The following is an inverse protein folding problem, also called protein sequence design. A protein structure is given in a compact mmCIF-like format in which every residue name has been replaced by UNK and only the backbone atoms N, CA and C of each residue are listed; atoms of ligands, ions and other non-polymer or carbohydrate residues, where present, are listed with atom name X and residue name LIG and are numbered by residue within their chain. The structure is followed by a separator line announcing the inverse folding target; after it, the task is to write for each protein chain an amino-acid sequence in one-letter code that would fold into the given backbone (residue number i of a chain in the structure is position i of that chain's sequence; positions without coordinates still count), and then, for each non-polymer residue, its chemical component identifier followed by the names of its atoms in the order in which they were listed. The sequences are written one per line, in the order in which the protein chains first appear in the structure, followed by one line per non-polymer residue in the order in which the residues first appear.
data_IF_321296738110
#
_entry.id   IF_321296738110
#
_cell.length_a   1.000
_cell.length_b   1.000
_cell.length_c   1.000
_cell.angle_alpha   90.00
_cell.angle_beta   90.00
_cell.angle_gamma   90.00
#
_symmetry.space_group_name_H-M   'P 1'
#
loop_
_entity.id
_entity.type
_entity.pdbx_description
1 polymer ?
#
# COMPACT_ATOMS: atom_id res chain seq x y z
N UNK A 1 -27.20 -21.25 -17.03
CA UNK A 1 -26.12 -20.09 -16.98
C UNK A 1 -26.01 -19.96 -15.61
N UNK A 2 -24.84 -20.88 -14.77
CA UNK A 2 -24.62 -20.88 -13.01
C UNK A 2 -24.62 -19.63 -12.66
N UNK A 3 -25.02 -18.90 -11.82
CA UNK A 3 -24.99 -17.93 -11.41
C UNK A 3 -23.56 -18.31 -10.31
N UNK A 4 -22.65 -18.30 -10.28
CA UNK A 4 -21.16 -18.58 -9.83
C UNK A 4 -21.21 -16.98 -8.58
N UNK A 5 -22.22 -17.62 -7.57
CA UNK A 5 -22.30 -16.93 -5.99
C UNK A 5 -20.69 -16.78 -5.43
N UNK A 6 -20.13 -15.24 -6.00
CA UNK A 6 -18.59 -15.39 -5.43
C UNK A 6 -18.96 -15.22 -3.68
N UNK A 7 -18.52 -15.99 -3.27
CA UNK A 7 -19.05 -16.00 -1.67
C UNK A 7 -18.83 -14.46 -1.25
N UNK A 8 -19.38 -14.36 0.02
CA UNK A 8 -19.17 -13.15 0.59
C UNK A 8 -18.46 -12.66 1.35
N UNK A 9 -17.75 -13.65 2.54
CA UNK A 9 -16.14 -13.74 2.89
C UNK A 9 -15.38 -13.41 2.13
N UNK A 10 -15.55 -13.33 0.84
CA UNK A 10 -13.83 -12.96 0.33
C UNK A 10 -14.44 -11.32 0.06
N UNK A 11 -15.21 -10.87 -0.07
CA UNK A 11 -15.81 -9.39 0.13
C UNK A 11 -15.56 -9.13 0.98
N UNK A 12 -15.39 -9.41 2.14
CA UNK A 12 -15.70 -8.65 3.73
C UNK A 12 -13.94 -8.73 3.72
N UNK A 13 -12.86 -9.52 3.10
CA UNK A 13 -11.49 -8.98 3.40
C UNK A 13 -10.92 -7.55 2.82
N UNK A 14 -11.35 -7.43 1.29
CA UNK A 14 -10.86 -6.04 0.38
C UNK A 14 -11.41 -5.33 1.14
N UNK A 15 -13.29 -5.17 1.89
CA UNK A 15 -13.57 -3.99 2.46
C UNK A 15 -13.17 -3.96 4.01
N UNK A 16 -12.74 -4.74 4.57
CA UNK A 16 -12.17 -4.16 5.66
C UNK A 16 -11.33 -3.91 5.94
N UNK A 17 -10.21 -3.92 4.79
CA UNK A 17 -8.80 -3.31 4.51
C UNK A 17 -8.89 -2.37 4.06
N UNK A 18 -10.08 -2.20 3.34
CA UNK A 18 -9.84 -0.63 2.51
C UNK A 18 -10.80 0.17 3.75
N UNK A 19 -11.83 -0.27 4.44
CA UNK A 19 -12.49 0.56 5.27
C UNK A 19 -11.76 1.46 6.56
N UNK A 20 -10.46 0.76 6.85
CA UNK A 20 -9.49 1.28 7.84
C UNK A 20 -9.24 3.04 6.74
N UNK A 21 -8.58 2.36 5.57
CA UNK A 21 -8.32 3.75 4.91
C UNK A 21 -9.42 5.30 4.52
N UNK A 22 -10.94 4.33 4.74
CA UNK A 22 -11.89 5.18 4.24
C UNK A 22 -12.08 6.30 5.71
N UNK A 23 -12.10 5.25 7.35
CA UNK A 23 -11.98 5.72 8.26
C UNK A 23 -11.48 7.15 8.52
N UNK A 24 -10.10 6.87 8.16
CA UNK A 24 -8.91 7.93 7.88
C UNK A 24 -9.51 9.01 7.54
N UNK A 25 -9.84 9.05 6.31
CA UNK A 25 -10.63 10.39 5.36
C UNK A 25 -11.54 11.13 6.24
N UNK A 26 -12.22 9.96 6.98
CA UNK A 26 -13.18 10.92 7.84
C UNK A 26 -12.53 12.14 8.65
N UNK A 27 -11.39 11.72 9.31
CA UNK A 27 -10.82 12.73 9.87
C UNK A 27 -9.89 13.94 9.75
N UNK A 28 -9.27 12.95 8.64
CA UNK A 28 -7.84 13.78 8.12
C UNK A 28 -8.19 15.18 7.15
N UNK A 29 -7.84 16.16 7.49
CA UNK A 29 -8.16 17.26 6.48
C UNK A 29 -7.06 17.11 5.24
N UNK A 30 -6.06 15.99 5.93
CA UNK A 30 -5.02 16.16 4.70
C UNK A 30 -5.10 14.97 3.43
N UNK A 31 -5.88 13.61 4.32
CA UNK A 31 -5.87 12.74 3.10
C UNK A 31 -7.36 12.44 2.35
N UNK A 32 -7.18 12.28 0.96
CA UNK A 32 -8.14 12.61 0.37
C UNK A 32 -8.20 11.09 -0.17
N UNK A 33 -9.25 10.30 -0.28
CA UNK A 33 -9.24 8.57 -0.72
C UNK A 33 -10.30 9.13 -1.90
N UNK A 34 -10.11 7.74 -3.17
CA UNK A 34 -10.49 7.81 -4.54
C UNK A 34 -10.45 6.47 -4.92
N UNK A 35 -11.37 6.27 -5.61
CA UNK A 35 -10.90 4.98 -6.41
C UNK A 35 -10.96 5.34 -8.16
N UNK A 36 -9.37 5.39 -8.12
CA UNK A 36 -8.84 5.64 -9.31
C UNK A 36 -8.48 4.01 -10.41
N UNK A 37 -8.61 4.38 -12.03
CA UNK A 37 -8.90 3.18 -12.62
C UNK A 37 -9.83 2.36 -12.64
N UNK A 38 -10.68 0.93 -13.46
CA UNK A 38 -11.31 0.31 -13.10
C UNK A 38 -11.18 -1.05 -14.60
N UNK A 39 -11.42 -2.22 -13.79
CA UNK A 39 -11.30 -3.55 -14.66
C UNK A 39 -12.46 -3.71 -14.67
N UNK A 40 -12.91 -5.08 -15.90
CA UNK A 40 -13.62 -5.89 -15.21
C UNK A 40 -13.70 -6.80 -15.37
N UNK A 41 -14.07 -8.22 -14.17
CA UNK A 41 -14.44 -9.41 -14.33
C UNK A 41 -15.40 -10.05 -13.92
N UNK A 42 -15.61 -11.34 -13.94
CA UNK A 42 -16.99 -11.69 -14.62
C UNK A 42 -18.37 -10.70 -14.16
N UNK A 43 -18.34 -9.60 -15.14
CA UNK A 43 -19.36 -8.91 -15.00
C UNK A 43 -19.21 -7.75 -13.94
N UNK A 44 -18.27 -7.93 -13.45
CA UNK A 44 -18.24 -6.55 -12.23
C UNK A 44 -17.08 -5.91 -12.63
N UNK A 45 -17.62 -4.45 -12.11
CA UNK A 45 -16.61 -3.86 -11.94
C UNK A 45 -15.74 -3.51 -11.23
N UNK A 46 -14.49 -3.69 -11.44
CA UNK A 46 -13.32 -3.17 -9.85
C UNK A 46 -13.11 -2.36 -10.27
N UNK A 47 -12.64 -1.38 -8.70
CA UNK A 47 -11.80 -0.38 -9.16
C UNK A 47 -10.55 -0.22 -8.11
N UNK A 48 -9.27 0.47 -8.10
CA UNK A 48 -8.08 0.55 -7.39
C UNK A 48 -8.56 1.92 -6.48
N UNK A 49 -8.47 1.39 -5.20
CA UNK A 49 -8.29 2.20 -4.38
C UNK A 49 -7.04 3.37 -4.02
N UNK A 50 -7.02 4.60 -4.31
CA UNK A 50 -5.86 5.13 -4.31
C UNK A 50 -6.23 7.03 -3.14
N UNK A 51 -4.93 6.81 -2.63
CA UNK A 51 -5.05 7.76 -1.30
C UNK A 51 -3.93 8.76 -1.40
N UNK A 52 -4.60 10.23 -1.31
CA UNK A 52 -3.28 10.81 -1.67
C UNK A 52 -3.89 11.94 -0.18
N UNK A 53 -2.20 12.36 0.24
CA UNK A 53 -1.62 12.52 1.54
C UNK A 53 -1.11 13.91 1.26
N UNK A 54 -1.92 15.02 1.84
CA UNK A 54 -0.78 16.09 1.23
C UNK A 54 -0.23 16.72 3.00
N UNK A 55 1.20 16.56 2.72
CA UNK A 55 2.23 17.03 3.39
C UNK A 55 2.16 18.61 3.93
N UNK A 56 2.02 19.16 5.11
CA UNK A 56 2.52 20.36 5.37
C UNK A 56 3.18 21.33 4.02
N UNK A 57 2.50 22.29 3.44
CA UNK A 57 3.08 23.01 2.74
C UNK A 57 4.59 23.95 2.98
N UNK A 58 5.78 23.79 2.54
CA UNK A 58 6.97 24.34 3.04
C UNK A 58 6.50 25.71 1.84
N UNK A 59 6.63 27.02 2.02
CA UNK A 59 6.61 28.12 1.70
C UNK A 59 7.62 28.27 0.45
N UNK A 60 7.65 28.30 -0.56
CA UNK A 60 8.25 28.57 -1.28
C UNK A 60 8.99 27.43 -2.14
N UNK A 61 8.05 26.25 -2.13
CA UNK A 61 8.72 24.85 -2.17
C UNK A 61 7.20 24.24 -3.01
N UNK A 62 7.45 23.92 -4.36
CA UNK A 62 6.41 23.31 -5.57
C UNK A 62 6.39 21.85 -4.45
N UNK A 63 4.98 21.43 -5.15
CA UNK A 63 4.85 20.17 -4.51
C UNK A 63 5.42 18.85 -5.22
N UNK A 64 5.79 17.77 -4.64
CA UNK A 64 6.72 16.99 -4.80
C UNK A 64 5.85 15.50 -4.38
N UNK A 65 5.75 14.94 -5.78
CA UNK A 65 4.52 13.78 -5.48
C UNK A 65 5.81 12.38 -5.14
N UNK A 66 5.20 11.96 -4.60
CA UNK A 66 5.81 10.41 -3.68
C UNK A 66 4.81 9.46 -4.34
N UNK A 67 5.40 7.97 -4.71
CA UNK A 67 4.49 7.11 -5.03
C UNK A 67 4.93 6.20 -3.96
N UNK A 68 3.58 5.67 -3.68
CA UNK A 68 3.70 4.11 -2.39
C UNK A 68 2.71 3.38 -2.45
N UNK A 69 3.06 1.96 -2.99
CA UNK A 69 2.70 0.93 -3.79
C UNK A 69 3.27 -0.25 -2.43
N UNK A 70 1.41 -0.82 -1.96
CA UNK A 70 1.58 -2.09 -1.16
C UNK A 70 1.38 -3.18 -2.22
N UNK A 71 2.47 -3.78 -2.36
CA UNK A 71 2.73 -5.01 -3.35
C UNK A 71 2.36 -6.20 -2.92
N UNK A 72 1.51 -6.90 -3.05
CA UNK A 72 0.68 -8.74 -2.69
C UNK A 72 0.36 -9.15 -3.71
N UNK A 73 0.94 -10.44 -3.37
CA UNK A 73 0.73 -11.87 -4.07
C UNK A 73 -0.50 -12.32 -3.79
N UNK A 74 -1.16 -13.03 -4.46
CA UNK A 74 -2.44 -13.26 -3.80
C UNK A 74 -3.03 -13.01 -2.70
N UNK A 75 -3.56 -13.62 -1.81
CA UNK A 75 -3.96 -12.73 -0.55
C UNK A 75 -3.47 -12.26 0.54
N UNK A 76 -2.08 -11.90 0.44
CA UNK A 76 -1.31 -11.14 1.14
C UNK A 76 -1.76 -9.57 1.61
N UNK A 77 -2.46 -9.25 2.70
CA UNK A 77 -3.05 -8.25 2.90
C UNK A 77 -1.66 -7.10 3.82
N UNK A 78 -0.41 -8.02 4.36
CA UNK A 78 0.27 -7.17 4.97
C UNK A 78 1.15 -5.94 4.68
N UNK A 79 1.24 -5.83 3.52
CA UNK A 79 1.78 -4.82 2.50
C UNK A 79 0.95 -3.49 2.89
N UNK A 80 -0.36 -4.00 2.41
CA UNK A 80 -1.34 -3.13 2.58
C UNK A 80 -1.63 -2.43 4.04
N UNK A 81 -1.48 -3.61 4.80
CA UNK A 81 -1.84 -3.00 6.54
C UNK A 81 -0.92 -1.84 6.80
N UNK A 82 0.64 -2.40 6.91
CA UNK A 82 1.72 -1.64 6.97
C UNK A 82 1.26 -0.43 6.67
N UNK A 83 0.67 -0.15 5.32
CA UNK A 83 0.76 1.10 4.47
C UNK A 83 -0.28 1.72 5.42
N UNK A 84 -1.63 1.27 5.47
CA UNK A 84 -2.25 1.70 6.43
C UNK A 84 -1.28 2.39 7.99
N UNK A 85 -0.93 1.68 8.39
CA UNK A 85 -0.08 1.74 9.87
C UNK A 85 0.94 3.47 9.37
N UNK A 86 1.29 3.83 8.13
CA UNK A 86 1.56 4.96 8.10
C UNK A 86 1.07 6.21 7.72
N UNK A 87 0.15 5.63 7.48
CA UNK A 87 -1.01 6.59 6.80
C UNK A 87 -1.84 7.07 8.02
N UNK A 88 -1.86 6.18 8.94
CA UNK A 88 -2.68 6.58 10.54
C UNK A 88 -1.35 7.33 10.83
N UNK A 89 -0.09 7.14 11.18
CA UNK A 89 0.93 8.03 11.79
C UNK A 89 0.73 9.29 10.72
N UNK A 90 1.00 9.35 9.34
CA UNK A 90 0.91 10.57 9.53
C UNK A 90 -0.87 11.64 9.53
N UNK A 91 -1.47 10.61 9.36
CA UNK A 91 -2.69 11.82 9.66
C UNK A 91 -2.71 12.16 11.03
N UNK A 92 -2.43 12.15 12.50
CA UNK A 92 -1.25 12.55 13.43
C UNK A 92 -0.09 13.43 13.12
N UNK A 93 0.62 12.82 12.82
CA UNK A 93 1.80 13.57 12.59
C UNK A 93 2.13 14.10 10.68
N UNK A 94 1.42 15.04 10.39
CA UNK A 94 1.53 15.29 9.05
C UNK A 94 2.59 16.12 8.77
N UNK A 95 3.48 16.59 9.61
CA UNK A 95 4.72 17.28 9.30
C UNK A 95 5.75 16.56 8.96
N UNK A 96 5.69 14.94 9.25
CA UNK A 96 6.43 13.97 8.66
C UNK A 96 6.50 14.01 7.09
N UNK A 97 5.09 13.99 6.39
CA UNK A 97 5.41 14.27 4.77
C UNK A 97 5.29 15.60 4.69
N UNK A 98 6.07 17.05 5.20
CA UNK A 98 6.68 18.25 4.90
C UNK A 98 6.77 18.55 3.87
N UNK A 99 6.58 19.21 2.86
CA UNK A 99 6.94 19.24 1.47
C UNK A 99 6.31 18.41 0.31
N UNK A 100 5.99 17.56 0.65
CA UNK A 100 5.51 16.03 -0.14
C UNK A 100 3.98 15.94 0.01
N UNK A 101 3.54 15.70 -1.44
CA UNK A 101 1.87 14.95 -1.67
C UNK A 101 2.85 13.26 -2.04
N UNK A 102 2.02 12.57 -1.29
CA UNK A 102 2.38 11.13 -1.03
C UNK A 102 1.03 10.15 -1.61
N UNK A 103 0.86 9.73 -2.97
CA UNK A 103 -0.03 9.09 -3.75
C UNK A 103 0.48 7.50 -3.03
N UNK A 104 -0.61 6.41 -2.76
CA UNK A 104 -0.41 5.49 -1.94
C UNK A 104 -1.58 4.82 -3.04
N UNK A 105 -1.16 3.56 -3.90
CA UNK A 105 -1.90 2.37 -3.66
C UNK A 105 -1.89 1.52 -2.76
N UNK A 106 -2.87 1.10 -2.05
CA UNK A 106 -2.74 0.30 -1.05
C UNK A 106 -2.02 -1.31 -1.19
N UNK A 107 -2.91 -1.54 -2.43
CA UNK A 107 -2.84 -2.59 -2.90
C UNK A 107 -3.03 -2.89 -4.60
N UNK A 108 -1.67 -3.86 -5.02
CA UNK A 108 -1.38 -4.21 -6.21
C UNK A 108 -2.53 -4.90 -6.78
N UNK A 109 -2.80 -6.04 -6.65
CA UNK A 109 -3.57 -7.49 -6.21
C UNK A 109 -4.88 -7.13 -5.99
N UNK A 110 -5.76 -6.32 -6.33
CA UNK A 110 -7.23 -6.20 -5.26
C UNK A 110 -7.81 -7.68 -5.66
N UNK A 111 -7.81 -8.31 -6.78
CA UNK A 111 -8.53 -9.45 -6.82
C UNK A 111 -8.12 -10.24 -6.50
N UNK A 112 -6.76 -11.09 -6.03
CA UNK A 112 -6.39 -11.98 -5.09
C UNK A 112 -6.79 -11.81 -3.58
N UNK A 113 -6.92 -10.34 -3.21
CA UNK A 113 -7.08 -10.39 -2.09
C UNK A 113 -8.48 -10.90 -1.73
N UNK A 114 -9.29 -10.32 -2.67
CA UNK A 114 -11.11 -10.71 -3.09
C UNK A 114 -10.97 -12.36 -2.77
N UNK A 115 -10.34 -12.86 -4.15
CA UNK A 115 -10.59 -14.29 -4.18
C UNK A 115 -9.92 -15.39 -3.65
N UNK A 116 -8.77 -15.28 -2.97
CA UNK A 116 -7.69 -16.07 -2.17
C UNK A 116 -6.62 -16.25 -3.15
N UNK A 117 -6.04 -17.21 -2.87
CA UNK A 117 -4.63 -18.04 -3.47
C UNK A 117 -4.54 -18.32 -4.59
N UNK A 118 -6.12 -18.79 -5.39
CA UNK A 118 -5.76 -19.32 -6.68
C UNK A 118 -7.09 -19.37 -7.28
N UNK A 119 -7.38 -17.83 -8.02
CA UNK A 119 -8.70 -17.47 -8.48
C UNK A 119 -8.50 -16.69 -9.94
N UNK A 120 -7.39 -15.86 -9.74
CA UNK A 120 -7.17 -14.88 -10.95
C UNK A 120 -6.26 -15.44 -12.41
N UNK A 121 -6.96 -15.60 -13.67
CA UNK A 121 -6.94 -15.88 -14.35
C UNK A 121 -5.51 -14.50 -15.40
N UNK A 122 -4.74 -15.24 -16.03
CA UNK A 122 -3.32 -14.68 -16.39
C UNK A 122 -4.12 -13.26 -17.17
N UNK A 123 -4.65 -13.35 -17.54
CA UNK A 123 -5.22 -12.08 -18.58
C UNK A 123 -5.72 -11.09 -17.58
N UNK A 124 -6.30 -11.43 -16.83
CA UNK A 124 -7.01 -10.26 -15.36
C UNK A 124 -5.13 -9.76 -14.91
N UNK A 125 -4.38 -10.67 -14.71
CA UNK A 125 -3.15 -10.30 -14.28
C UNK A 125 -2.49 -9.55 -14.74
N UNK A 126 -2.41 -9.58 -16.71
CA UNK A 126 -1.83 -8.96 -17.40
C UNK A 126 -2.70 -7.19 -17.30
N UNK A 127 -4.11 -7.51 -16.80
CA UNK A 127 -4.73 -6.06 -16.72
C UNK A 127 -3.97 -5.57 -15.70
N UNK A 128 -4.42 -5.91 -13.81
CA UNK A 128 -3.71 -6.03 -13.26
C UNK A 128 -2.56 -4.81 -13.33
N UNK A 129 -1.47 -5.53 -13.52
CA UNK A 129 0.04 -5.18 -13.71
C UNK A 129 -0.38 -3.95 -14.45
N UNK A 130 -0.67 -4.06 -15.40
CA UNK A 130 -0.77 -2.82 -16.51
C UNK A 130 -1.17 -1.51 -15.64
N UNK A 131 -2.41 -1.60 -14.91
CA UNK A 131 -2.97 -0.58 -13.85
C UNK A 131 -1.99 -0.23 -13.15
N UNK A 132 -1.02 -1.35 -12.52
CA UNK A 132 -0.46 -1.09 -11.06
C UNK A 132 1.28 -0.48 -11.47
N UNK A 133 0.92 -0.74 -13.28
CA UNK A 133 2.59 0.05 -14.00
C UNK A 133 2.37 1.35 -13.90
N UNK A 134 0.66 1.75 -14.89
CA UNK A 134 0.45 2.98 -14.82
C UNK A 134 0.30 4.29 -13.21
N UNK A 135 -0.07 3.51 -12.23
CA UNK A 135 0.66 3.80 -11.16
C UNK A 135 2.04 4.23 -10.96
N UNK A 136 2.93 3.23 -10.93
CA UNK A 136 4.45 3.38 -10.58
C UNK A 136 4.75 4.50 -11.45
N UNK A 137 4.56 4.73 -13.02
CA UNK A 137 4.87 5.69 -13.77
C UNK A 137 4.01 6.79 -13.97
N UNK A 138 3.19 7.16 -12.98
CA UNK A 138 2.68 9.05 -12.62
C UNK A 138 4.03 9.91 -12.34
N UNK A 139 3.89 10.54 -12.88
CA UNK A 139 4.88 11.90 -12.50
C UNK A 139 5.48 12.25 -11.34
N UNK A 140 6.47 11.33 -10.60
CA UNK A 140 6.97 11.53 -9.17
C UNK A 140 8.58 11.88 -8.95
N UNK A 141 8.70 12.26 -7.85
CA UNK A 141 9.89 12.93 -7.74
C UNK A 141 10.09 11.40 -6.78
N UNK A 142 10.28 10.11 -6.83
CA UNK A 142 9.98 9.18 -6.03
C UNK A 142 9.14 7.71 -5.99
N UNK A 143 9.75 6.69 -5.51
CA UNK A 143 8.63 5.29 -5.76
C UNK A 143 9.08 4.63 -4.45
N UNK A 144 8.14 4.16 -3.80
CA UNK A 144 8.25 3.03 -2.50
C UNK A 144 7.58 2.01 -2.82
N UNK A 145 7.71 1.00 -3.07
CA UNK A 145 7.12 0.10 -2.49
C UNK A 145 7.38 -1.10 -1.30
N UNK A 146 6.60 -1.52 -0.95
CA UNK A 146 6.08 -2.57 0.13
C UNK A 146 5.99 -3.45 -0.32
N UNK A 147 6.96 -4.89 0.08
CA UNK A 147 6.58 -5.95 -0.25
C UNK A 147 6.74 -6.58 1.08
N UNK A 148 5.75 -7.66 1.19
CA UNK A 148 5.53 -8.73 1.92
C UNK A 148 5.78 -9.88 1.45
N UNK A 149 6.79 -10.86 1.60
CA UNK A 149 6.60 -12.08 1.42
C UNK A 149 5.82 -13.44 2.00
N UNK A 150 5.01 -14.29 2.03
CA UNK A 150 4.55 -15.49 3.06
C UNK A 150 5.46 -16.21 4.13
N UNK A 151 6.57 -15.55 4.01
CA UNK A 151 7.06 -15.63 5.45
C UNK A 151 7.23 -14.63 6.53
N UNK A 152 6.48 -13.98 5.69
CA UNK A 152 6.52 -12.20 6.67
C UNK A 152 7.75 -11.40 6.72
N UNK A 153 8.54 -11.80 5.33
CA UNK A 153 9.75 -11.04 5.46
C UNK A 153 9.67 -9.74 4.45
N UNK A 154 9.44 -8.35 5.25
CA UNK A 154 9.33 -7.06 4.46
C UNK A 154 10.49 -6.66 3.76
N UNK A 155 9.57 -6.32 2.57
CA UNK A 155 10.97 -5.58 1.74
C UNK A 155 10.41 -4.34 1.88
N UNK A 156 11.49 -3.34 1.41
CA UNK A 156 10.94 -2.19 0.75
C UNK A 156 12.00 -1.65 -0.66
N UNK A 157 11.05 -1.57 -1.88
CA UNK A 157 12.33 -1.35 -2.73
C UNK A 157 12.05 0.23 -3.06
N UNK A 158 12.82 1.28 -3.26
CA UNK A 158 12.70 2.92 -3.39
C UNK A 158 13.50 2.89 -4.58
N UNK A 159 12.43 3.92 -5.48
CA UNK A 159 13.24 4.46 -6.82
C UNK A 159 13.21 5.78 -6.55
N UNK A 160 14.27 6.84 -6.90
CA UNK A 160 14.46 8.28 -6.92
C UNK A 160 15.93 9.02 -6.29
N UNK A 161 15.84 10.25 -5.90
CA UNK A 161 16.94 10.97 -5.74
C UNK A 161 17.85 10.30 -4.25
N UNK A 162 18.96 10.04 -4.41
CA UNK A 162 19.63 9.61 -3.72
C UNK A 162 19.78 9.99 -2.44
N UNK A 163 19.38 10.98 -2.12
CA UNK A 163 18.89 11.70 -0.85
C UNK A 163 17.61 10.65 -0.43
N UNK A 164 17.08 9.85 -0.94
CA UNK A 164 15.17 9.13 -0.98
C UNK A 164 15.66 8.12 -0.33
N UNK A 165 16.93 7.26 -1.34
CA UNK A 165 17.61 6.10 -1.41
C UNK A 165 18.13 6.01 -0.41
N UNK A 166 18.83 6.98 0.22
CA UNK A 166 20.00 6.97 1.25
C UNK A 166 18.93 6.39 2.76
N UNK A 167 17.39 7.41 2.97
CA UNK A 167 17.02 7.73 3.63
C UNK A 167 16.32 6.39 4.21
N UNK A 168 15.42 5.60 2.67
CA UNK A 168 15.17 4.43 2.78
C UNK A 168 15.84 3.31 3.00
N UNK A 169 17.46 3.15 2.82
CA UNK A 169 18.10 2.07 3.18
C UNK A 169 18.72 2.30 5.08
N UNK A 170 18.52 3.49 5.30
CA UNK A 170 18.83 4.09 6.48
C UNK A 170 17.57 3.44 7.78
N UNK A 171 16.45 3.34 7.13
CA UNK A 171 14.73 3.11 7.45
C UNK A 171 14.69 1.74 7.51
N UNK A 172 15.17 1.10 6.32
CA UNK A 172 15.52 -0.34 6.67
C UNK A 172 16.28 -1.39 7.60
N UNK A 173 17.39 -0.82 7.50
CA UNK A 173 18.34 -0.64 8.39
C UNK A 173 18.00 -0.78 10.16
N UNK A 174 17.56 0.12 10.46
CA UNK A 174 16.34 0.32 11.58
C UNK A 174 16.04 -0.73 11.89
N UNK A 175 14.98 -0.70 10.72
CA UNK A 175 13.87 -1.84 11.39
C UNK A 175 14.71 -3.14 11.71
N UNK A 176 15.27 -3.14 10.26
CA UNK A 176 15.87 -4.68 10.77
C UNK A 176 16.70 -5.24 12.50
N UNK A 177 17.25 -3.89 12.45
CA UNK A 177 17.87 -3.70 14.00
C UNK A 177 16.46 -4.41 14.90
N UNK A 178 15.57 -3.05 15.01
CA UNK A 178 14.33 -3.48 15.77
C UNK A 178 13.88 -4.71 15.81
N UNK A 179 13.54 -5.48 14.88
CA UNK A 179 12.84 -7.11 14.59
C UNK A 179 14.33 -7.87 15.01
N UNK A 180 15.58 -7.29 15.34
CA UNK A 180 16.37 -8.51 16.03
C UNK A 180 16.81 -8.37 17.26
N UNK A 181 16.41 -7.12 17.94
CA UNK A 181 15.87 -6.98 19.27
C UNK A 181 15.05 -7.41 19.67
N UNK A 182 13.81 -7.49 19.49
CA UNK A 182 12.34 -7.60 19.54
C UNK A 182 12.57 -9.32 19.65
N UNK A 183 13.33 -9.97 18.80
CA UNK A 183 13.52 -11.24 18.86
C UNK A 183 14.47 -11.84 20.07
N UNK A 184 15.48 -11.26 20.17
CA UNK A 184 16.46 -11.66 21.23
C UNK A 184 15.88 -11.74 22.52
N UNK A 185 14.90 -10.53 22.82
CA UNK A 185 14.21 -10.38 23.93
C UNK A 185 13.00 -11.13 24.30
N UNK A 186 12.56 -11.56 23.10
CA UNK A 186 11.63 -12.95 22.92
C UNK A 186 12.33 -13.96 23.40
N UNK A 187 13.62 -14.50 22.87
CA UNK A 187 13.71 -15.73 23.64
C UNK A 187 14.15 -15.83 24.40
N UNK A 188 15.23 -14.54 25.53
CA UNK A 188 15.86 -14.50 26.88
C UNK A 188 14.64 -14.16 28.00
N UNK A 189 13.05 -13.84 27.48
CA UNK A 189 12.34 -14.00 28.30
C UNK A 189 11.55 -15.67 28.03
N UNK A 190 12.24 -16.46 27.34
CA UNK A 190 11.51 -18.20 27.15
C UNK A 190 12.45 -18.79 27.95
N UNK A 191 13.68 -18.46 28.20
CA UNK A 191 14.54 -19.07 29.05
C UNK A 191 14.76 -19.00 30.53
#
# INVERSE_FOLDING_TARGET
MSKTFLHPEYRSRMRDLIQGFIEHCEFSDSLVGQIERFFYFQGRKYGFPTFTISGQRQPGSGARFVNLVGVNDGDGKTAAETLLQLIERLAIQPHIAAGHILRVLPVSDPLGLELGESGVPAEVLQILETQVDAFRNEPAEGLIEVHVTGDDTMRIHAQGPATMLGASSAATEALQMLQDEDFQQSVAARL
#
